data_IF_145151719907
#
_entry.id   IF_145151719907
#
_cell.length_a   1.000
_cell.length_b   1.000
_cell.length_c   1.000
_cell.angle_alpha   90.00
_cell.angle_beta   90.00
_cell.angle_gamma   90.00
#
_symmetry.space_group_name_H-M   'P 1'
#
loop_
_entity.id
_entity.type
_entity.pdbx_description
1 polymer ?
#
# COMPACT_ATOMS: atom_id res chain seq x y z
N UNK A 1 3.49 6.23 -45.38
CA UNK A 1 4.51 6.36 -44.47
C UNK A 1 4.79 5.32 -43.38
N UNK A 2 6.30 5.51 -42.95
CA UNK A 2 6.63 3.83 -42.36
C UNK A 2 6.00 3.70 -41.16
N UNK A 3 6.19 2.50 -40.68
CA UNK A 3 5.76 2.09 -39.32
C UNK A 3 6.10 3.07 -37.91
N UNK A 4 7.27 3.21 -38.21
CA UNK A 4 8.01 3.77 -36.92
C UNK A 4 7.42 5.04 -36.90
N UNK A 5 7.51 5.78 -38.44
CA UNK A 5 6.97 7.47 -38.37
C UNK A 5 5.50 7.12 -37.57
N UNK A 6 4.46 6.27 -38.12
CA UNK A 6 3.11 6.72 -37.85
C UNK A 6 2.93 6.66 -36.19
N UNK A 7 3.56 5.30 -35.55
CA UNK A 7 3.87 5.46 -34.06
C UNK A 7 4.35 6.43 -33.57
N UNK A 8 5.82 7.16 -33.92
CA UNK A 8 6.18 8.20 -33.44
C UNK A 8 4.95 9.60 -33.49
N UNK A 9 4.57 9.77 -34.39
CA UNK A 9 3.47 10.97 -34.48
C UNK A 9 2.23 10.28 -33.70
N UNK A 10 1.60 8.91 -33.17
CA UNK A 10 0.76 8.44 -32.32
C UNK A 10 0.89 8.84 -30.72
N UNK A 11 2.24 8.63 -30.43
CA UNK A 11 3.08 8.79 -29.22
C UNK A 11 2.84 10.20 -29.00
N UNK A 12 3.37 11.04 -30.15
CA UNK A 12 3.52 12.22 -30.06
C UNK A 12 1.89 13.35 -29.09
N UNK A 13 1.05 12.81 -30.10
CA UNK A 13 -0.49 13.34 -30.23
C UNK A 13 -1.26 12.92 -29.18
N UNK A 14 -0.63 11.59 -28.67
CA UNK A 14 -1.53 10.62 -27.03
C UNK A 14 -0.16 11.80 -26.13
N UNK A 15 0.52 12.13 -25.67
CA UNK A 15 1.58 13.04 -24.99
C UNK A 15 0.62 14.19 -25.37
N UNK A 16 0.73 15.07 -26.16
CA UNK A 16 0.20 16.43 -25.90
C UNK A 16 -1.67 16.04 -25.81
N UNK A 17 -1.90 15.40 -25.89
CA UNK A 17 -3.36 15.24 -25.13
C UNK A 17 -3.81 14.41 -23.64
N UNK A 18 -2.69 14.85 -22.68
CA UNK A 18 -2.72 14.60 -21.33
C UNK A 18 -3.27 13.21 -21.06
N UNK A 19 -3.18 11.92 -21.69
CA UNK A 19 -2.86 10.56 -21.70
C UNK A 19 -1.30 10.22 -20.39
N UNK A 20 -1.94 9.69 -19.81
CA UNK A 20 -0.88 8.72 -18.90
C UNK A 20 0.42 7.81 -19.30
N UNK A 21 1.65 8.12 -18.93
CA UNK A 21 2.23 6.85 -20.04
C UNK A 21 2.40 5.65 -20.61
N UNK A 22 1.54 5.13 -19.19
CA UNK A 22 0.92 3.54 -19.40
C UNK A 22 -0.16 3.68 -19.83
N UNK A 23 -1.48 4.54 -20.59
CA UNK A 23 -1.89 4.64 -21.36
C UNK A 23 -1.20 4.55 -22.95
N UNK A 24 -0.37 5.39 -23.04
CA UNK A 24 0.18 5.76 -24.43
C UNK A 24 0.85 4.73 -24.58
N UNK A 25 1.71 3.66 -23.68
CA UNK A 25 2.14 2.42 -23.91
C UNK A 25 1.25 1.64 -24.54
N UNK A 26 -0.10 1.38 -23.77
CA UNK A 26 -0.98 0.40 -23.52
C UNK A 26 -1.64 0.30 -25.45
N UNK A 27 -1.44 1.68 -25.70
CA UNK A 27 -2.54 2.13 -26.92
C UNK A 27 -1.35 2.16 -28.10
N UNK A 28 -0.06 2.20 -27.84
CA UNK A 28 1.23 2.21 -28.87
C UNK A 28 1.39 0.53 -29.21
N UNK A 29 1.24 -0.50 -28.35
CA UNK A 29 1.30 -2.01 -27.96
C UNK A 29 0.39 -2.29 -28.98
N UNK A 30 -1.22 -1.73 -28.73
CA UNK A 30 -2.68 -2.22 -29.13
C UNK A 30 -2.19 -2.25 -30.75
N UNK A 31 -1.74 -0.40 -31.20
CA UNK A 31 -1.35 -0.34 -32.58
C UNK A 31 -0.73 -0.57 -33.27
N UNK A 32 0.36 -1.00 -32.34
CA UNK A 32 1.66 -1.72 -33.41
C UNK A 32 1.60 -3.24 -33.48
N UNK A 33 0.47 -4.13 -32.86
CA UNK A 33 0.03 -5.37 -33.13
C UNK A 33 -1.08 -5.21 -34.63
N UNK A 34 -2.02 -4.16 -34.47
CA UNK A 34 -2.59 -3.86 -35.75
C UNK A 34 -1.92 -3.64 -37.06
N UNK A 35 -0.89 -2.61 -36.73
CA UNK A 35 0.07 -2.54 -37.91
C UNK A 35 0.51 -3.44 -38.19
N UNK A 36 1.01 -4.51 -37.58
CA UNK A 36 1.89 -5.39 -38.22
C UNK A 36 1.13 -6.27 -38.70
N UNK A 37 -0.32 -6.81 -38.36
CA UNK A 37 -1.21 -7.52 -38.79
C UNK A 37 -1.93 -7.21 -39.86
N UNK A 38 -1.96 -5.74 -40.40
CA UNK A 38 -2.62 -4.94 -41.59
C UNK A 38 -1.25 -5.21 -42.52
N UNK A 39 0.21 -5.02 -41.65
CA UNK A 39 1.29 -4.88 -43.35
C UNK A 39 1.65 -6.64 -43.53
N UNK A 40 1.18 -7.98 -42.72
CA UNK A 40 1.24 -9.38 -43.34
C UNK A 40 0.13 -9.57 -44.04
N UNK A 41 -0.69 -9.02 -43.83
CA UNK A 41 -2.12 -9.27 -45.10
C UNK A 41 -1.91 -8.47 -45.78
N UNK A 42 -0.38 -7.98 -46.07
CA UNK A 42 -0.01 -7.40 -47.50
C UNK A 42 -0.39 -5.70 -47.70
N UNK A 43 -0.88 -4.86 -46.94
CA UNK A 43 -1.04 -3.53 -46.48
C UNK A 43 0.35 -3.03 -46.91
N UNK A 44 0.77 -1.78 -47.86
CA UNK A 44 1.82 -1.20 -48.01
C UNK A 44 1.98 -0.13 -46.74
N UNK A 45 3.14 0.02 -46.53
CA UNK A 45 3.39 1.10 -45.43
C UNK A 45 2.82 2.07 -45.58
N UNK A 46 2.69 2.70 -47.09
CA UNK A 46 2.33 3.81 -47.79
C UNK A 46 0.68 4.02 -47.43
N UNK A 47 0.00 3.35 -46.76
CA UNK A 47 -1.00 3.49 -47.41
C UNK A 47 -2.03 3.27 -45.42
N UNK A 48 -0.80 3.06 -44.89
CA UNK A 48 -1.47 3.04 -43.19
C UNK A 48 -2.52 4.19 -42.77
N UNK A 49 -2.16 5.49 -43.05
CA UNK A 49 -2.93 6.19 -42.56
C UNK A 49 -4.40 6.34 -43.59
N UNK A 50 -4.48 5.30 -44.20
CA UNK A 50 -5.74 5.38 -45.07
C UNK A 50 -7.04 4.00 -43.96
N UNK A 51 -5.76 3.21 -44.02
CA UNK A 51 -6.32 1.76 -43.19
C UNK A 51 -6.69 1.86 -41.74
N UNK A 52 -6.00 2.56 -41.03
CA UNK A 52 -6.20 2.93 -39.28
C UNK A 52 -6.60 4.64 -39.31
N UNK A 53 -6.32 4.91 -39.97
CA UNK A 53 -7.02 6.57 -39.70
C UNK A 53 -5.53 7.43 -39.17
N UNK A 54 -5.90 8.98 -39.56
CA UNK A 54 -5.09 9.65 -39.21
C UNK A 54 -4.26 9.82 -37.61
N UNK A 55 -3.25 9.86 -37.61
CA UNK A 55 -2.62 9.35 -36.05
C UNK A 55 -3.64 10.89 -35.00
N UNK A 56 -3.96 11.97 -35.72
CA UNK A 56 -4.42 13.14 -34.55
C UNK A 56 -5.67 13.05 -34.52
N UNK A 57 -7.02 12.75 -35.61
CA UNK A 57 -8.14 12.27 -35.71
C UNK A 57 -8.31 10.47 -34.50
N UNK A 58 -7.37 9.75 -34.92
CA UNK A 58 -7.32 8.29 -33.64
C UNK A 58 -7.14 8.69 -32.32
N UNK A 59 -6.37 9.80 -31.64
CA UNK A 59 -6.57 10.55 -30.43
C UNK A 59 -7.37 11.10 -30.03
N UNK A 60 -8.04 11.55 -30.57
CA UNK A 60 -9.39 12.33 -30.72
C UNK A 60 -10.45 11.74 -29.92
N UNK A 61 -10.41 10.68 -30.69
CA UNK A 61 -11.28 9.62 -30.86
C UNK A 61 -10.92 8.65 -29.22
N UNK A 62 -10.10 8.03 -28.84
CA UNK A 62 -9.35 7.67 -28.06
C UNK A 62 -9.94 7.90 -26.81
N UNK A 63 -9.49 9.47 -26.89
CA UNK A 63 -9.34 10.23 -25.66
C UNK A 63 -10.60 10.15 -25.30
N UNK A 64 -12.11 10.21 -26.09
CA UNK A 64 -13.20 10.22 -25.64
C UNK A 64 -14.12 8.97 -24.99
N UNK A 65 -12.99 7.80 -25.72
CA UNK A 65 -13.23 6.37 -24.60
C UNK A 65 -12.31 6.15 -23.30
N UNK A 66 -11.33 6.37 -23.26
CA UNK A 66 -10.57 6.57 -22.06
C UNK A 66 -11.06 7.86 -21.17
N UNK A 67 -11.31 9.12 -21.37
CA UNK A 67 -12.00 9.93 -20.23
C UNK A 67 -13.56 9.29 -19.57
N UNK A 68 -14.04 8.53 -20.45
CA UNK A 68 -15.67 7.65 -19.85
C UNK A 68 -15.03 6.41 -19.07
N UNK A 69 -14.39 5.98 -19.78
CA UNK A 69 -13.54 4.78 -18.92
C UNK A 69 -13.01 5.68 -17.08
N UNK A 70 -12.11 6.45 -17.66
CA UNK A 70 -11.64 7.46 -15.96
C UNK A 70 -13.21 7.72 -15.01
N UNK A 71 -13.93 8.45 -15.67
CA UNK A 71 -15.05 9.00 -15.10
C UNK A 71 -16.08 7.66 -14.31
N UNK A 72 -16.76 6.48 -14.91
CA UNK A 72 -17.14 5.39 -14.49
C UNK A 72 -16.33 4.67 -13.22
N UNK A 73 -14.47 4.64 -13.53
CA UNK A 73 -14.07 4.24 -12.10
C UNK A 73 -14.34 5.09 -11.00
N UNK A 74 -14.38 6.40 -11.55
CA UNK A 74 -14.28 7.48 -10.03
C UNK A 74 -15.35 7.09 -9.62
N UNK A 75 -16.55 7.32 -10.20
CA UNK A 75 -17.76 6.87 -9.75
C UNK A 75 -17.82 5.37 -8.39
N UNK A 76 -17.21 4.83 -8.86
CA UNK A 76 -17.36 3.27 -8.10
C UNK A 76 -16.42 3.52 -6.71
N UNK A 77 -15.52 4.57 -6.70
CA UNK A 77 -15.04 4.90 -5.48
C UNK A 77 -15.75 5.73 -4.46
N UNK A 78 -16.60 6.77 -5.17
CA UNK A 78 -17.29 7.87 -4.60
C UNK A 78 -18.48 7.18 -4.18
N UNK A 79 -18.83 6.02 -4.67
CA UNK A 79 -20.33 5.53 -4.22
C UNK A 79 -20.14 4.20 -3.48
N UNK A 80 -18.86 3.58 -3.00
CA UNK A 80 -18.58 2.68 -2.19
C UNK A 80 -18.97 3.04 -0.33
N UNK A 81 -18.64 4.00 -0.06
CA UNK A 81 -19.55 4.30 1.55
C UNK A 81 -20.59 4.34 1.46
N UNK A 82 -21.63 4.66 0.50
CA UNK A 82 -23.09 4.71 0.11
C UNK A 82 -23.53 3.08 0.17
N UNK A 83 -22.65 2.54 -0.62
CA UNK A 83 -23.08 1.03 -0.74
C UNK A 83 -22.86 0.47 0.74
N UNK A 84 -21.62 0.65 0.94
CA UNK A 84 -21.30 -0.17 2.38
C UNK A 84 -22.17 -0.10 3.18
N UNK A 85 -22.30 1.28 3.47
CA UNK A 85 -23.68 2.06 4.57
C UNK A 85 -25.01 1.40 4.27
N UNK A 86 -25.79 1.11 3.39
CA UNK A 86 -26.66 0.45 2.92
C UNK A 86 -26.56 -0.90 3.15
N UNK A 87 -25.63 -1.89 2.83
CA UNK A 87 -25.02 -2.97 3.03
C UNK A 87 -25.19 -3.37 4.73
N UNK A 88 -24.46 -2.79 5.65
CA UNK A 88 -24.01 -3.21 7.04
C UNK A 88 -25.62 -2.68 7.71
N UNK A 89 -26.28 -1.86 6.98
CA UNK A 89 -27.36 -1.52 8.09
C UNK A 89 -28.73 -2.43 7.55
N UNK A 90 -28.70 -2.61 6.42
CA UNK A 90 -29.18 -3.32 5.87
C UNK A 90 -29.16 -5.11 6.20
N UNK A 91 -28.19 -5.89 6.64
CA UNK A 91 -27.91 -6.83 7.06
C UNK A 91 -28.00 -7.07 8.74
N UNK A 92 -27.93 -5.84 9.59
CA UNK A 92 -27.98 -5.35 10.82
C UNK A 92 -29.41 -5.25 11.06
N UNK A 93 -30.07 -4.71 9.95
CA UNK A 93 -31.75 -4.55 11.02
C UNK A 93 -32.53 -5.93 10.17
N UNK A 94 -31.93 -6.32 9.23
CA UNK A 94 -33.11 -7.67 8.61
C UNK A 94 -32.69 -8.61 9.51
N UNK A 95 -31.28 -8.85 9.59
CA UNK A 95 -30.63 -10.33 10.42
C UNK A 95 -30.24 -9.87 11.88
N UNK A 96 -30.18 -8.82 12.11
CA UNK A 96 -29.21 -8.82 13.49
C UNK A 96 -27.86 -9.05 13.30
N UNK A 97 -27.23 -9.17 11.67
CA UNK A 97 -25.79 -9.68 11.39
C UNK A 97 -24.70 -8.61 11.97
N UNK A 98 -24.60 -7.62 12.59
CA UNK A 98 -23.69 -6.71 12.85
C UNK A 98 -22.36 -6.66 13.36
N UNK A 99 -21.94 -7.95 13.79
CA UNK A 99 -20.90 -8.58 14.14
C UNK A 99 -20.07 -9.27 13.02
N UNK A 100 -21.02 -9.22 11.22
CA UNK A 100 -20.52 -9.25 10.33
C UNK A 100 -20.27 -8.17 9.47
N UNK A 101 -21.71 -7.56 9.12
CA UNK A 101 -21.78 -6.37 8.57
C UNK A 101 -20.90 -5.37 8.64
N UNK A 102 -20.31 -5.29 9.51
CA UNK A 102 -19.05 -4.01 9.01
C UNK A 102 -18.28 -4.75 8.00
N UNK A 103 -17.51 -5.99 8.15
CA UNK A 103 -17.25 -6.50 6.55
C UNK A 103 -17.52 -5.41 5.24
N UNK A 104 -18.72 -5.10 5.39
CA UNK A 104 -19.29 -4.04 3.95
C UNK A 104 -18.69 -2.68 3.54
N UNK A 105 -17.91 -2.35 5.28
CA UNK A 105 -16.90 -1.29 4.84
C UNK A 105 -15.95 -1.62 3.71
N UNK A 106 -15.02 -2.67 3.80
CA UNK A 106 -13.58 -3.36 3.43
C UNK A 106 -13.97 -2.57 1.39
N UNK A 107 -15.57 -2.86 1.55
CA UNK A 107 -15.59 -2.47 0.29
C UNK A 107 -15.45 -1.03 -0.38
N UNK A 108 -14.89 -0.25 0.63
CA UNK A 108 -14.29 1.44 0.09
C UNK A 108 -12.69 0.88 -0.12
N UNK A 109 -11.92 0.53 1.04
CA UNK A 109 -10.51 0.49 0.12
C UNK A 109 -10.63 -0.56 -1.13
N UNK A 110 -11.72 -1.50 -0.90
CA UNK A 110 -11.72 -2.32 -2.04
C UNK A 110 -12.22 -1.64 -3.81
N UNK A 111 -12.93 -0.46 -3.54
CA UNK A 111 -12.95 0.03 -4.52
C UNK A 111 -12.16 1.03 -4.97
N UNK A 112 -11.51 1.66 -4.27
CA UNK A 112 -10.41 2.59 -4.51
C UNK A 112 -8.81 1.62 -5.18
N UNK A 113 -8.86 0.43 -4.90
CA UNK A 113 -7.47 -0.52 -5.25
C UNK A 113 -8.07 -1.01 -6.88
N UNK A 114 -9.28 -1.35 -6.54
CA UNK A 114 -10.04 -2.09 -8.18
C UNK A 114 -9.89 -0.65 -8.86
N UNK A 115 -10.16 0.69 -8.42
CA UNK A 115 -10.27 1.62 -9.51
C UNK A 115 -8.65 2.30 -9.50
N UNK A 116 -7.84 1.40 -8.97
CA UNK A 116 -6.40 2.02 -9.28
C UNK A 116 -5.50 1.82 -10.71
N UNK A 117 -4.58 2.27 -11.61
CA UNK A 117 -4.73 2.35 -12.91
C UNK A 117 -4.40 1.05 -13.03
N UNK A 118 -4.16 0.30 -14.12
CA UNK A 118 -4.07 -0.90 -15.08
C UNK A 118 -2.25 -0.81 -14.74
N UNK A 119 -1.95 -2.29 -13.63
CA UNK A 119 -0.85 -2.64 -13.38
C UNK A 119 -0.48 -4.12 -13.61
N UNK A 120 0.75 -4.66 -13.74
CA UNK A 120 1.72 -5.79 -13.63
C UNK A 120 0.47 -6.42 -12.74
N UNK A 121 0.12 -7.70 -12.80
CA UNK A 121 -0.79 -8.83 -11.85
C UNK A 121 0.46 -8.40 -10.68
N UNK A 122 1.02 -8.49 -10.45
CA UNK A 122 2.02 -8.91 -9.45
C UNK A 122 2.01 -7.28 -8.87
N UNK A 123 2.21 -6.23 -9.01
CA UNK A 123 1.45 -4.78 -8.52
C UNK A 123 0.71 -5.08 -7.93
N UNK A 124 -0.67 -5.56 -8.75
CA UNK A 124 -2.16 -5.96 -7.74
C UNK A 124 -1.95 -6.23 -6.78
N UNK A 125 -1.51 -7.64 -7.02
CA UNK A 125 -1.37 -8.26 -5.98
C UNK A 125 -0.88 -7.74 -4.84
N UNK A 126 0.11 -7.26 -4.74
CA UNK A 126 0.85 -5.92 -3.48
C UNK A 126 0.08 -5.40 -2.98
N UNK A 127 -0.48 -4.46 -4.27
CA UNK A 127 -1.87 -3.30 -3.16
C UNK A 127 -2.82 -4.36 -2.64
N UNK A 128 -3.15 -5.10 -3.15
CA UNK A 128 -4.34 -5.91 -2.69
C UNK A 128 -4.10 -6.72 -1.55
N UNK A 129 -2.83 -7.39 -1.24
CA UNK A 129 -2.17 -8.12 0.10
C UNK A 129 -2.71 -7.61 1.73
N UNK A 130 -2.74 -6.80 1.83
CA UNK A 130 -3.14 -6.40 3.06
C UNK A 130 -4.69 -6.47 3.21
N UNK A 131 -5.42 -6.18 2.14
CA UNK A 131 -6.85 -6.74 2.29
C UNK A 131 -7.04 -8.33 2.34
N UNK A 132 -6.41 -9.09 1.30
CA UNK A 132 -6.49 -10.47 1.32
C UNK A 132 -6.17 -11.18 2.63
N UNK A 133 -4.66 -10.63 3.12
CA UNK A 133 -4.22 -10.95 4.49
C UNK A 133 -5.39 -11.04 5.90
N UNK A 134 -5.85 -9.56 5.95
CA UNK A 134 -7.24 -9.34 6.55
C UNK A 134 -8.30 -9.71 6.30
N UNK A 135 -8.84 -10.76 5.34
CA UNK A 135 -9.79 -11.63 5.07
C UNK A 135 -9.37 -13.06 5.12
N UNK A 136 -8.10 -13.48 5.27
CA UNK A 136 -7.61 -14.68 5.99
C UNK A 136 -7.67 -14.83 7.05
N UNK A 137 -7.50 -13.86 7.39
CA UNK A 137 -6.82 -13.55 9.13
C UNK A 137 -8.50 -13.50 9.50
N UNK A 138 -9.55 -12.80 9.41
CA UNK A 138 -10.66 -12.76 10.07
C UNK A 138 -11.15 -13.67 10.01
N UNK A 139 -11.35 -14.18 8.53
CA UNK A 139 -12.25 -16.13 8.09
C UNK A 139 -11.51 -17.30 9.04
N UNK A 140 -10.01 -16.94 9.44
CA UNK A 140 -9.57 -17.88 9.96
C UNK A 140 -9.89 -17.87 11.67
N UNK A 141 -9.74 -16.47 12.50
CA UNK A 141 -10.33 -15.98 13.85
C UNK A 141 -11.56 -16.22 13.77
N UNK A 142 -12.73 -15.91 12.73
CA UNK A 142 -13.85 -16.41 13.11
C UNK A 142 -14.46 -17.51 13.45
N UNK A 143 -14.00 -18.60 11.99
CA UNK A 143 -14.30 -19.95 11.93
C UNK A 143 -13.77 -20.92 12.79
N UNK A 144 -12.67 -20.44 13.79
CA UNK A 144 -11.37 -21.48 14.37
C UNK A 144 -11.22 -20.92 15.71
N UNK A 145 -11.45 -19.47 16.04
CA UNK A 145 -11.09 -18.84 17.27
C UNK A 145 -10.33 -18.89 17.25
N UNK A 146 -9.03 -18.86 16.18
CA UNK A 146 -7.46 -18.93 16.48
C UNK A 146 -7.15 -17.62 15.94
N UNK A 147 -6.65 -16.96 16.62
CA UNK A 147 -6.23 -15.39 16.31
C UNK A 147 -4.55 -15.19 16.54
N UNK A 148 -4.24 -16.11 17.70
CA UNK A 148 -2.57 -15.78 18.07
C UNK A 148 -1.38 -16.21 16.95
N UNK A 149 -1.69 -17.19 16.12
CA UNK A 149 -0.76 -17.47 15.19
C UNK A 149 -1.04 -17.19 13.75
N UNK A 150 -2.29 -16.89 13.44
CA UNK A 150 -2.87 -16.38 12.76
C UNK A 150 -2.24 -15.10 12.12
N UNK A 151 -2.08 -13.66 12.68
CA UNK A 151 -1.80 -12.84 12.53
C UNK A 151 -0.58 -12.67 11.66
N UNK A 152 0.16 -14.08 11.61
CA UNK A 152 1.35 -14.31 10.22
C UNK A 152 1.19 -14.01 8.85
N UNK A 153 0.14 -14.23 8.79
CA UNK A 153 -0.18 -14.00 7.85
C UNK A 153 0.02 -12.63 6.79
N UNK A 154 0.14 -11.74 7.61
CA UNK A 154 0.23 -10.32 7.31
C UNK A 154 1.86 -10.48 6.46
N UNK A 155 2.59 -11.11 6.86
CA UNK A 155 3.63 -11.20 6.34
C UNK A 155 4.30 -11.60 4.97
N UNK A 156 2.92 -12.06 4.51
CA UNK A 156 2.66 -12.10 2.94
C UNK A 156 2.75 -10.07 2.10
N UNK A 157 2.59 -9.69 3.32
CA UNK A 157 2.45 -8.32 2.38
C UNK A 157 4.23 -7.56 1.86
N UNK A 158 4.94 -7.88 2.83
CA UNK A 158 6.51 -7.65 2.73
C UNK A 158 6.81 -8.53 2.03
N UNK A 159 6.48 -9.67 2.03
CA UNK A 159 7.18 -11.18 0.74
C UNK A 159 7.13 -10.69 -0.58
N UNK A 160 5.89 -10.23 -0.67
CA UNK A 160 5.23 -10.03 -1.96
C UNK A 160 5.89 -8.57 -2.81
N UNK A 161 6.29 -7.70 -1.40
CA UNK A 161 7.11 -6.40 -1.92
C UNK A 161 8.83 -6.72 -1.83
N UNK A 162 9.45 -7.73 -1.54
CA UNK A 162 10.67 -8.15 -1.72
C UNK A 162 10.78 -8.55 -3.27
N UNK A 163 9.55 -9.29 -4.09
CA UNK A 163 9.42 -10.05 -4.96
C UNK A 163 9.69 -9.27 -6.70
N UNK A 164 8.63 -7.77 -6.38
CA UNK A 164 8.99 -6.72 -7.33
C UNK A 164 10.44 -6.21 -7.29
N UNK A 165 11.01 -6.13 -6.19
CA UNK A 165 12.55 -5.23 -5.84
C UNK A 165 13.15 -6.36 -7.13
N UNK A 166 14.42 -5.42 -7.93
CA UNK A 166 15.51 -5.88 -8.84
C UNK A 166 16.46 -6.17 -8.01
N UNK A 167 16.29 -7.03 -7.61
CA UNK A 167 17.55 -7.62 -6.16
C UNK A 167 18.04 -9.22 -6.51
N UNK A 168 19.25 -8.98 -6.80
CA UNK A 168 20.09 -10.69 -6.74
C UNK A 168 19.49 -11.74 -6.04
N UNK A 169 19.50 -11.47 -4.46
CA UNK A 169 19.13 -12.27 -3.42
C UNK A 169 17.02 -12.01 -3.23
N UNK A 170 16.20 -11.76 -4.18
CA UNK A 170 14.70 -11.33 -3.60
C UNK A 170 13.95 -12.51 -3.64
N UNK A 171 14.66 -13.81 -4.30
CA UNK A 171 13.87 -15.07 -4.35
C UNK A 171 14.32 -16.14 -2.56
N UNK A 172 15.64 -16.22 -2.58
CA UNK A 172 16.38 -16.53 -1.21
C UNK A 172 15.37 -15.69 -0.42
N UNK A 173 15.70 -14.09 -0.25
CA UNK A 173 14.82 -13.46 0.82
C UNK A 173 13.21 -13.62 0.75
N UNK A 174 12.65 -13.76 -0.24
CA UNK A 174 11.20 -14.53 -0.55
C UNK A 174 10.90 -15.19 0.32
N UNK A 175 11.98 -16.46 -0.03
CA UNK A 175 11.49 -18.25 0.77
C UNK A 175 11.65 -18.02 2.34
N UNK A 176 12.44 -17.32 2.22
CA UNK A 176 12.95 -16.83 4.25
C UNK A 176 12.15 -16.37 4.48
N UNK A 177 11.50 -15.42 3.97
CA UNK A 177 10.35 -14.51 5.05
C UNK A 177 9.09 -15.64 5.19
N UNK A 178 8.89 -16.27 4.15
CA UNK A 178 7.72 -17.13 3.62
C UNK A 178 7.65 -18.58 4.77
N UNK A 179 9.02 -18.97 4.94
CA UNK A 179 9.17 -19.88 5.91
C UNK A 179 9.22 -20.23 7.42
N UNK A 180 9.76 -18.98 7.40
CA UNK A 180 10.03 -18.28 8.75
C UNK A 180 8.20 -18.01 9.75
N UNK A 181 7.35 -17.77 9.40
CA UNK A 181 5.96 -17.76 9.56
C UNK A 181 5.34 -19.60 9.69
N UNK A 182 5.68 -19.78 8.89
CA UNK A 182 5.19 -21.49 8.78
C UNK A 182 5.97 -21.90 10.00
N UNK A 183 7.18 -21.80 10.23
CA UNK A 183 7.98 -22.58 11.18
C UNK A 183 7.62 -22.44 12.46
N UNK A 184 7.41 -20.83 12.66
CA UNK A 184 6.33 -20.43 14.02
C UNK A 184 5.35 -20.93 14.56
N UNK A 185 4.09 -21.32 13.20
CA UNK A 185 2.98 -21.45 13.09
C UNK A 185 3.00 -23.10 14.00
N UNK A 186 4.19 -23.51 13.24
CA UNK A 186 4.36 -25.39 13.08
C UNK A 186 4.85 -25.68 15.18
N UNK A 187 5.65 -24.40 15.50
CA UNK A 187 6.37 -24.50 16.37
C UNK A 187 5.54 -24.03 17.33
N UNK A 188 4.02 -23.44 17.31
CA UNK A 188 3.25 -23.14 17.93
C UNK A 188 2.42 -24.37 18.37
N UNK A 189 2.32 -25.19 17.43
CA UNK A 189 1.63 -26.41 17.51
C UNK A 189 2.41 -27.69 18.22
N UNK A 190 3.57 -27.82 17.88
CA UNK A 190 4.22 -29.02 18.18
C UNK A 190 5.11 -28.83 19.19
N UNK A 191 5.41 -27.96 19.28
CA UNK A 191 6.74 -27.40 20.11
C UNK A 191 6.48 -25.91 20.92
N UNK A 192 5.62 -25.85 22.16
CA UNK A 192 5.08 -24.51 22.79
C UNK A 192 6.33 -24.60 23.39
N UNK A 193 6.87 -23.38 23.07
CA UNK A 193 8.12 -22.37 24.27
C UNK A 193 7.59 -21.16 24.26
N UNK A 194 7.92 -20.60 25.63
CA UNK A 194 7.73 -19.31 25.64
C UNK A 194 8.16 -18.10 25.11
N UNK A 195 9.24 -18.42 24.46
CA UNK A 195 9.99 -17.60 23.46
C UNK A 195 10.14 -17.68 21.86
N UNK A 196 8.79 -18.97 21.77
CA UNK A 196 8.44 -19.14 20.07
C UNK A 196 8.53 -18.01 19.50
N UNK A 197 7.65 -16.81 19.67
CA UNK A 197 8.37 -15.38 18.80
C UNK A 197 9.59 -15.06 18.48
N UNK A 198 10.53 -15.29 19.04
CA UNK A 198 12.31 -15.12 18.99
C UNK A 198 12.30 -15.75 17.36
N UNK A 199 11.63 -16.90 16.72
CA UNK A 199 11.88 -17.78 15.45
C UNK A 199 11.73 -16.05 14.27
N UNK A 200 10.74 -15.21 14.87
CA UNK A 200 10.24 -13.78 13.47
C UNK A 200 11.54 -13.26 13.59
N UNK A 201 12.58 -12.69 14.28
CA UNK A 201 13.45 -12.13 14.68
C UNK A 201 14.44 -12.46 13.91
N UNK A 202 14.73 -13.70 13.08
CA UNK A 202 15.45 -14.50 11.87
C UNK A 202 15.15 -13.73 10.70
N UNK A 203 13.85 -13.04 10.72
CA UNK A 203 13.24 -12.29 9.64
C UNK A 203 13.73 -10.95 9.34
N UNK A 204 14.82 -10.19 10.19
CA UNK A 204 15.39 -9.52 10.06
C UNK A 204 16.59 -9.29 9.38
N UNK A 205 17.12 -10.52 8.84
CA UNK A 205 18.22 -10.83 7.98
C UNK A 205 17.85 -10.47 6.81
N UNK A 206 16.89 -11.41 6.19
CA UNK A 206 16.17 -11.31 5.10
C UNK A 206 15.33 -9.83 4.32
N UNK A 207 15.36 -9.36 5.25
CA UNK A 207 14.70 -7.94 5.54
C UNK A 207 16.11 -6.67 5.22
N UNK A 208 17.05 -6.91 5.57
CA UNK A 208 18.19 -6.20 5.70
C UNK A 208 18.84 -6.56 4.28
N UNK A 209 19.11 -7.58 3.84
CA UNK A 209 19.34 -8.28 2.82
C UNK A 209 18.71 -7.98 1.66
N UNK A 210 17.21 -7.82 1.67
CA UNK A 210 16.19 -7.39 0.59
C UNK A 210 16.22 -5.67 0.26
N UNK A 211 17.19 -5.13 1.38
CA UNK A 211 17.06 -3.81 1.38
C UNK A 211 15.48 -2.93 1.48
N UNK A 212 14.65 -3.85 2.28
CA UNK A 212 13.21 -3.74 3.16
C UNK A 212 13.54 -2.63 3.98
N UNK A 213 14.23 -2.63 4.72
CA UNK A 213 14.16 -1.69 5.96
C UNK A 213 15.24 0.14 5.68
N UNK A 214 15.76 -0.18 4.79
CA UNK A 214 16.43 1.01 4.21
C UNK A 214 15.76 1.66 3.14
N UNK A 215 15.12 1.07 2.16
CA UNK A 215 14.62 1.22 1.30
C UNK A 215 13.44 2.60 1.03
N UNK A 216 13.41 3.43 2.24
CA UNK A 216 12.55 4.45 1.99
C UNK A 216 12.42 5.55 1.71
N UNK A 217 11.86 5.69 0.69
CA UNK A 217 12.12 6.83 -0.61
C UNK A 217 10.84 8.22 0.17
N UNK A 218 11.72 9.25 0.65
CA UNK A 218 10.99 10.53 1.11
C UNK A 218 10.63 11.62 -0.20
N UNK A 219 9.13 12.18 -0.35
CA UNK A 219 9.55 13.02 -2.02
C UNK A 219 9.91 12.62 -2.99
N UNK A 220 10.17 11.52 -3.32
CA UNK A 220 10.67 10.88 -4.39
C UNK A 220 12.30 11.28 -4.54
N UNK A 221 13.19 11.96 -3.64
CA UNK A 221 14.50 11.83 -3.36
C UNK A 221 15.10 10.71 -2.39
N UNK A 222 16.01 9.67 -3.05
CA UNK A 222 16.61 9.12 -2.28
C UNK A 222 17.94 9.94 -1.61
N UNK A 223 17.81 9.70 -0.62
CA UNK A 223 19.06 10.01 0.56
C UNK A 223 19.22 9.21 1.28
N UNK A 224 20.88 8.48 0.65
CA UNK A 224 21.15 7.31 1.21
C UNK A 224 21.68 7.53 3.01
N UNK A 225 21.64 8.75 3.08
CA UNK A 225 22.34 8.62 4.78
C UNK A 225 21.26 8.59 5.51
N UNK A 226 19.70 9.34 5.17
CA UNK A 226 18.69 9.68 6.26
C UNK A 226 18.17 8.59 5.82
N UNK A 227 17.86 7.14 5.11
CA UNK A 227 17.59 6.08 4.62
C UNK A 227 18.97 4.44 5.53
N UNK A 228 19.66 5.40 5.96
CA UNK A 228 20.74 4.61 6.67
C UNK A 228 19.85 5.44 8.41
N UNK A 229 20.07 6.19 8.54
CA UNK A 229 19.79 6.65 9.76
C UNK A 229 18.22 6.04 10.42
N UNK A 230 17.30 6.09 9.65
CA UNK A 230 15.86 5.99 9.55
C UNK A 230 15.73 4.42 10.04
N UNK A 231 16.50 3.49 9.10
CA UNK A 231 16.52 1.78 9.26
C UNK A 231 17.89 1.96 10.60
N UNK A 232 18.48 2.45 10.89
CA UNK A 232 19.89 2.17 12.19
C UNK A 232 18.34 2.53 13.50
N UNK A 233 17.36 3.83 13.18
CA UNK A 233 16.47 3.98 14.23
C UNK A 233 15.50 2.86 14.10
N UNK A 234 15.06 2.05 13.58
CA UNK A 234 14.12 1.03 13.56
C UNK A 234 14.84 0.22 14.11
N UNK A 235 15.53 -0.43 13.90
CA UNK A 235 17.07 -1.40 14.87
C UNK A 235 16.93 -1.12 16.10
N UNK A 236 17.33 0.15 16.84
CA UNK A 236 17.26 0.58 17.83
C UNK A 236 16.08 0.50 18.92
N UNK A 237 15.28 0.90 17.59
CA UNK A 237 13.75 1.01 18.82
C UNK A 237 13.31 -0.68 18.47
N UNK A 238 13.43 -1.30 17.81
CA UNK A 238 13.12 -2.66 18.32
C UNK A 238 14.01 -3.50 19.01
N UNK A 239 15.13 -3.23 19.30
CA UNK A 239 16.12 -3.87 20.21
C UNK A 239 15.79 -3.27 22.03
N UNK A 240 15.07 -2.51 21.88
CA UNK A 240 14.60 -1.31 22.81
C UNK A 240 13.54 -2.12 23.38
N UNK A 241 12.50 -2.28 22.29
CA UNK A 241 11.04 -2.97 22.41
C UNK A 241 11.34 -4.47 23.01
N UNK A 242 12.56 -5.17 22.89
CA UNK A 242 12.34 -6.55 22.90
C UNK A 242 13.11 -6.86 24.34
N UNK A 243 14.19 -5.38 24.54
CA UNK A 243 14.90 -5.84 25.83
C UNK A 243 14.18 -5.18 26.83
N UNK A 244 13.43 -4.29 26.83
CA UNK A 244 12.15 -3.44 27.88
C UNK A 244 11.12 -4.41 27.91
N UNK A 245 10.47 -4.65 26.92
CA UNK A 245 9.47 -5.77 27.16
C UNK A 245 9.78 -7.14 27.87
N UNK A 246 10.50 -7.84 27.33
CA UNK A 246 11.06 -9.08 28.06
C UNK A 246 11.80 -8.65 29.65
N UNK A 247 12.04 -7.77 30.09
CA UNK A 247 12.65 -7.64 31.48
C UNK A 247 11.82 -6.80 32.28
N UNK A 248 10.49 -6.18 32.03
CA UNK A 248 9.55 -5.42 32.56
C UNK A 248 8.23 -5.65 32.09
N UNK A 249 7.76 -6.56 31.57
CA UNK A 249 6.91 -7.06 30.73
C UNK A 249 5.81 -5.96 30.52
N UNK A 250 6.20 -4.73 30.32
CA UNK A 250 5.51 -3.62 29.51
C UNK A 250 5.37 -3.42 27.82
N UNK A 251 5.44 -4.72 27.41
CA UNK A 251 4.97 -4.35 25.63
C UNK A 251 3.72 -3.73 25.41
N UNK A 252 2.79 -4.14 25.91
CA UNK A 252 1.46 -3.10 25.24
C UNK A 252 2.17 -1.67 25.54
N UNK A 253 2.68 -0.94 26.53
CA UNK A 253 2.49 0.42 26.19
C UNK A 253 3.96 0.86 25.04
N UNK A 254 4.58 -0.44 25.21
CA UNK A 254 6.15 0.15 24.90
C UNK A 254 6.30 0.12 23.23
N UNK A 255 5.04 -0.39 22.32
CA UNK A 255 4.77 -0.36 21.29
C UNK A 255 4.73 1.20 20.63
N UNK A 256 4.25 1.90 21.34
CA UNK A 256 4.21 3.41 21.08
C UNK A 256 6.01 4.21 20.95
N UNK A 257 6.92 3.58 21.18
CA UNK A 257 8.08 3.43 20.80
C UNK A 257 8.41 3.91 19.18
N UNK A 258 7.61 2.82 18.68
CA UNK A 258 7.20 2.77 17.20
C UNK A 258 7.10 4.08 16.32
N UNK A 259 6.25 4.61 16.82
CA UNK A 259 5.85 6.11 16.26
C UNK A 259 6.93 7.16 16.25
N UNK A 260 8.13 6.83 16.99
CA UNK A 260 9.37 7.49 16.51
C UNK A 260 9.73 7.58 15.21
N UNK A 261 9.16 6.23 15.06
CA UNK A 261 9.92 6.13 13.28
C UNK A 261 9.11 7.26 12.43
N UNK A 262 7.71 7.14 12.05
CA UNK A 262 7.13 8.51 10.95
C UNK A 262 7.56 9.67 11.51
N UNK A 263 7.84 10.14 13.22
CA UNK A 263 7.91 11.37 13.63
C UNK A 263 9.35 11.60 12.93
N UNK A 264 10.91 10.66 13.43
CA UNK A 264 11.89 10.96 13.14
C UNK A 264 11.84 10.77 11.44
N UNK A 265 11.28 10.58 10.69
CA UNK A 265 11.31 10.65 9.05
C UNK A 265 10.79 11.98 8.95
N UNK A 266 9.63 12.70 9.19
CA UNK A 266 9.14 13.90 9.31
C UNK A 266 9.67 14.76 8.73
N UNK A 267 10.93 14.64 10.37
CA UNK A 267 11.95 15.60 11.01
C UNK A 267 12.86 15.61 10.24
N UNK A 268 13.64 14.65 9.86
CA UNK A 268 14.49 14.53 8.94
C UNK A 268 14.54 14.94 7.57
N UNK A 269 13.12 15.23 6.86
CA UNK A 269 12.30 14.94 5.71
C UNK A 269 12.79 16.38 5.87
N UNK A 270 12.03 17.02 6.87
CA UNK A 270 11.82 18.94 7.05
C UNK A 270 13.11 19.58 6.96
N UNK A 271 13.91 18.88 8.11
CA UNK A 271 15.33 19.65 7.77
C UNK A 271 16.18 19.48 7.28
N UNK A 272 16.28 18.79 6.18
CA UNK A 272 16.85 18.50 4.95
C UNK A 272 16.54 19.23 4.04
N UNK A 273 15.41 19.40 3.64
CA UNK A 273 14.18 20.38 2.66
C UNK A 273 14.21 22.18 3.39
N UNK A 274 15.11 22.50 4.18
CA UNK A 274 14.66 23.17 4.88
C UNK A 274 13.39 24.41 5.45
N UNK A 275 12.44 23.16 5.46
CA UNK A 275 10.74 23.19 5.39
C UNK A 275 10.96 23.68 7.14
N UNK A 276 9.87 24.68 7.60
CA UNK A 276 9.37 24.60 8.30
C UNK A 276 8.60 23.49 8.95
N UNK A 277 8.79 22.47 9.85
CA UNK A 277 8.11 20.86 10.61
C UNK A 277 6.42 21.43 10.33
N UNK A 278 5.64 21.00 9.98
CA UNK A 278 4.23 21.21 10.53
C UNK A 278 3.89 20.78 11.48
N UNK A 279 3.72 21.48 12.61
CA UNK A 279 2.65 20.91 13.36
C UNK A 279 1.37 20.01 13.25
N UNK A 280 0.82 20.17 12.02
CA UNK A 280 -0.59 19.52 11.35
C UNK A 280 0.15 17.77 10.84
N UNK A 281 1.42 17.75 10.62
CA UNK A 281 1.57 16.35 10.13
C UNK A 281 2.46 15.53 11.54
N UNK A 282 2.58 15.88 12.26
CA UNK A 282 3.28 15.40 13.92
C UNK A 282 1.88 15.11 14.63
N UNK A 283 0.56 15.80 14.40
CA UNK A 283 -0.95 15.98 15.33
C UNK A 283 -0.87 14.38 15.78
N UNK A 284 -1.23 13.75 14.27
CA UNK A 284 -1.95 12.57 14.70
C UNK A 284 -1.15 11.64 15.76
N UNK A 285 0.01 11.42 15.46
CA UNK A 285 1.60 11.43 16.61
C UNK A 285 1.40 11.19 17.69
N UNK A 286 1.05 12.16 17.93
CA UNK A 286 0.73 13.41 19.21
C UNK A 286 -0.55 12.65 20.16
N UNK A 287 -1.70 12.92 19.43
CA UNK A 287 -3.05 12.45 19.94
C UNK A 287 -2.54 10.77 20.16
N UNK A 288 -2.19 10.04 19.38
CA UNK A 288 -1.88 8.69 19.73
C UNK A 288 -1.80 8.35 20.75
N UNK A 289 -0.43 8.82 20.78
CA UNK A 289 0.32 8.81 22.19
C UNK A 289 -0.18 9.32 23.02
N UNK A 290 -0.62 10.30 23.24
CA UNK A 290 -1.78 10.51 24.59
C UNK A 290 -2.61 9.88 25.03
N UNK A 291 -3.50 9.13 23.35
CA UNK A 291 -4.79 8.06 23.52
C UNK A 291 -4.39 7.35 24.46
N UNK A 292 -3.20 6.89 24.02
CA UNK A 292 -2.84 5.24 24.78
C UNK A 292 -2.16 5.81 26.00
N UNK A 293 -1.28 6.81 26.37
CA UNK A 293 -0.90 6.82 27.92
C UNK A 293 -1.55 7.60 28.77
N UNK A 294 -2.74 8.35 28.38
CA UNK A 294 -3.99 8.60 29.16
C UNK A 294 -4.69 7.30 29.63
N UNK A 295 -5.59 6.66 28.43
CA UNK A 295 -6.14 5.33 28.58
C UNK A 295 -5.26 4.06 29.48
N UNK A 296 -4.20 4.14 29.62
CA UNK A 296 -3.65 3.22 30.09
C UNK A 296 -3.46 3.33 31.76
N UNK A 297 -2.65 4.96 31.63
CA UNK A 297 -2.86 5.00 32.98
C UNK A 297 -3.60 5.42 34.00
N UNK A 298 -4.80 5.78 33.21
CA UNK A 298 -6.04 7.12 34.21
C UNK A 298 -6.67 6.28 33.71
N UNK A 299 -6.81 5.05 33.47
CA UNK A 299 -8.63 4.21 32.23
C UNK A 299 -9.75 4.96 31.88
N UNK A 300 -8.49 5.96 31.01
CA UNK A 300 -9.39 7.28 30.35
C UNK A 300 -9.60 6.81 29.13
N UNK A 301 -9.73 5.48 28.51
CA UNK A 301 -9.97 5.49 27.11
C UNK A 301 -10.89 6.02 26.42
N UNK A 302 -12.13 5.95 27.56
CA UNK A 302 -13.74 6.97 26.86
C UNK A 302 -13.67 8.36 26.43
N UNK A 303 -12.32 9.12 27.71
CA UNK A 303 -12.23 10.41 27.49
C UNK A 303 -10.68 11.04 26.42
N UNK A 304 -9.79 9.95 26.30
CA UNK A 304 -8.89 10.35 25.76
C UNK A 304 -9.16 10.24 24.13
N UNK A 305 -10.33 9.99 23.47
CA UNK A 305 -10.63 10.61 22.30
C UNK A 305 -10.71 12.07 21.99
N UNK A 306 -10.78 12.48 22.80
CA UNK A 306 -10.84 13.66 22.74
C UNK A 306 -9.09 14.89 22.22
N UNK A 307 -8.09 13.87 22.31
CA UNK A 307 -6.95 14.05 21.68
C UNK A 307 -7.04 14.17 20.62
N UNK A 308 -7.95 13.52 20.01
CA UNK A 308 -7.64 13.32 18.60
C UNK A 308 -7.94 14.85 17.84
N UNK A 309 -8.88 15.76 18.71
CA UNK A 309 -9.31 17.04 18.55
C UNK A 309 -7.23 17.79 17.97
N UNK A 310 -6.95 17.30 18.40
CA UNK A 310 -5.19 17.97 17.89
C UNK A 310 -5.19 18.08 16.78
N UNK A 311 -5.55 17.31 15.87
CA UNK A 311 -5.18 17.17 14.40
C UNK A 311 -5.98 18.20 13.29
N UNK A 312 -7.51 18.34 13.73
CA UNK A 312 -7.79 19.71 13.02
C UNK A 312 -7.67 21.09 13.64
N UNK A 313 -7.84 21.27 15.33
CA UNK A 313 -6.94 22.29 16.01
C UNK A 313 -5.51 22.73 14.75
N UNK A 314 -4.67 22.33 15.00
CA UNK A 314 -3.44 21.91 14.56
C UNK A 314 -3.32 22.61 13.34
N UNK A 315 -4.69 22.06 12.23
CA UNK A 315 -4.75 22.43 11.50
C UNK A 315 -5.46 23.79 10.84
N UNK A 316 -6.43 23.81 11.71
CA UNK A 316 -6.69 25.65 11.82
C UNK A 316 -6.05 26.51 12.00
N UNK A 317 -5.27 26.22 12.91
CA UNK A 317 -4.11 27.37 13.70
C UNK A 317 -3.06 27.67 12.58
N UNK A 318 -2.72 26.41 11.58
CA UNK A 318 -1.63 26.77 10.45
C UNK A 318 -2.50 27.94 9.51
N UNK A 319 -3.73 27.54 9.39
CA UNK A 319 -4.27 27.96 8.19
C UNK A 319 -4.59 29.73 8.37
N UNK A 320 -4.61 29.71 9.65
CA UNK A 320 -5.15 31.66 9.95
C UNK A 320 -3.89 32.31 9.89
#
# INVERSE_FOLDING_TARGET
MSKEKYLEKLEYYLQESNFDREEIQDILEEYTMIIDEAIDNGILEEELEEHIGQPRELVRHLRKTVVIKRVKKNRLVALSPFIAMIVFFGLGFAKGWWNVAWLAFLLIPISGIISSKRKSPMKSLIELAPLISLLIFLAIGLSFKVWRPTWVIFFIIPALSILEKRQTYRVISFIVFISLPILYVLSFYFFPFRFNWLILLAMVLPAFYSNVIFSFRINGLRDRRIEMLIGMLVLTLLTVYIVFGSLYDIWHPLWLIFLLVPVASILLSSARMNQKISLVALSPFVAITLFFLFGYFFNGYYWSWMFFFLIPMTAIIKNS
#
